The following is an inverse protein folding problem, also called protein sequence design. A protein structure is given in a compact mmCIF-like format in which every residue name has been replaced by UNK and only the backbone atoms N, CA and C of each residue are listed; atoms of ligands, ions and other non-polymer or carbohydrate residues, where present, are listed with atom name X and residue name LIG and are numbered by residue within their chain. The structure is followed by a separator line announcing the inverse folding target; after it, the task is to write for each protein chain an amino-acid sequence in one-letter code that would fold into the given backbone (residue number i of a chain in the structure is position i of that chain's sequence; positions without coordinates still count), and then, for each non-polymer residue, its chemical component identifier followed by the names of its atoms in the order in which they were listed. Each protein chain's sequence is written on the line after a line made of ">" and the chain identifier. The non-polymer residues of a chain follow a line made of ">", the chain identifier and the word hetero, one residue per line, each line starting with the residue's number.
data_IF_787381371789
#
_entry.id   IF_787381371789
#
_cell.length_a   1.000
_cell.length_b   1.000
_cell.length_c   1.000
_cell.angle_alpha   90.00
_cell.angle_beta   90.00
_cell.angle_gamma   90.00
#
_symmetry.space_group_name_H-M   'P 1'
#
loop_
_entity.id
_entity.type
_entity.pdbx_description
1 polymer ?
#
# COMPACT_ATOMS: atom_id res chain seq x y z
N UNK A 1 -10.45 -11.83 -1.55
CA UNK A 1 -9.75 -11.02 -1.06
C UNK A 1 -9.16 -10.92 -0.03
N UNK A 2 -9.85 -10.11 0.72
CA UNK A 2 -9.60 -9.17 1.80
C UNK A 2 -9.87 -10.48 3.04
N UNK A 3 -10.67 -11.46 3.08
CA UNK A 3 -10.82 -12.25 3.85
C UNK A 3 -9.77 -13.09 3.67
N UNK A 4 -9.05 -13.46 3.04
CA UNK A 4 -7.99 -14.57 2.93
C UNK A 4 -6.54 -13.44 3.33
N UNK A 5 -6.75 -13.02 2.81
CA UNK A 5 -5.68 -11.53 4.00
C UNK A 5 -5.32 -11.43 5.34
N UNK A 6 -6.59 -11.31 5.59
CA UNK A 6 -6.68 -11.78 7.38
C UNK A 6 -6.10 -13.33 7.75
N UNK A 7 -7.23 -13.90 7.34
CA UNK A 7 -6.72 -15.54 7.40
C UNK A 7 -5.00 -15.46 7.38
N UNK A 8 -4.63 -14.81 6.13
CA UNK A 8 -2.98 -15.51 6.40
C UNK A 8 -2.06 -14.55 7.39
N UNK A 9 -2.59 -13.38 7.40
CA UNK A 9 -2.21 -12.64 8.39
C UNK A 9 -2.30 -12.92 9.83
N UNK A 10 -3.62 -13.45 10.27
CA UNK A 10 -3.69 -14.41 11.90
C UNK A 10 -2.87 -15.42 11.53
N UNK A 11 -3.00 -16.56 11.04
CA UNK A 11 -2.17 -17.75 10.81
C UNK A 11 -0.46 -16.87 11.14
N UNK A 12 0.12 -16.50 10.54
CA UNK A 12 1.37 -15.72 11.08
C UNK A 12 1.57 -15.24 11.98
N UNK A 13 0.59 -14.30 12.59
CA UNK A 13 1.17 -13.79 13.79
C UNK A 13 0.91 -14.88 15.12
N UNK A 14 0.20 -16.17 14.70
CA UNK A 14 0.30 -16.99 15.60
C UNK A 14 2.28 -17.19 16.22
N UNK A 15 2.62 -17.18 14.94
CA UNK A 15 3.93 -17.46 14.87
C UNK A 15 5.43 -16.67 15.22
N UNK A 16 4.63 -15.31 14.76
CA UNK A 16 5.73 -14.39 15.34
C UNK A 16 5.23 -12.97 15.87
N UNK A 17 6.40 -12.17 17.06
CA UNK A 17 6.05 -11.55 18.08
C UNK A 17 4.86 -10.39 16.94
N UNK A 18 5.67 -9.86 15.72
CA UNK A 18 5.30 -9.14 14.98
C UNK A 18 5.08 -8.83 13.51
N UNK A 19 4.30 -8.71 12.78
CA UNK A 19 3.87 -9.07 11.46
C UNK A 19 3.62 -7.55 10.83
N UNK A 20 4.63 -7.04 9.76
CA UNK A 20 4.73 -5.78 8.75
C UNK A 20 3.78 -6.35 7.29
N UNK A 21 3.19 -5.44 7.06
CA UNK A 21 2.95 -5.61 5.57
C UNK A 21 2.82 -4.67 4.75
N UNK A 22 3.47 -5.33 3.66
CA UNK A 22 3.73 -4.88 2.37
C UNK A 22 2.66 -4.62 1.22
N UNK A 23 2.21 -3.71 0.72
CA UNK A 23 1.12 -3.52 -0.57
C UNK A 23 1.94 -3.18 -1.60
N UNK A 24 1.80 -3.33 -2.71
CA UNK A 24 2.17 -2.41 -3.84
C UNK A 24 0.91 -2.92 -5.13
N UNK A 25 0.65 -1.39 -5.49
CA UNK A 25 -0.42 -1.10 -6.00
C UNK A 25 -1.95 -1.54 -5.85
N UNK A 26 -2.66 -2.61 -6.83
CA UNK A 26 -3.73 -3.04 -6.22
C UNK A 26 -3.49 -3.70 -4.63
N UNK A 27 -2.60 -4.44 -4.85
CA UNK A 27 -2.05 -4.98 -3.40
C UNK A 27 -2.14 -3.72 -1.81
N UNK A 28 -1.63 -2.52 -2.02
CA UNK A 28 -1.78 -1.34 -1.24
C UNK A 28 -3.46 -1.42 -0.25
N UNK A 29 -4.23 -1.63 -1.18
CA UNK A 29 -5.50 -1.82 -0.49
C UNK A 29 -5.88 -2.66 -0.07
N UNK A 30 -5.65 -3.61 -0.71
CA UNK A 30 -5.57 -4.91 0.84
C UNK A 30 -4.54 -4.75 1.84
N UNK A 31 -3.48 -4.42 1.79
CA UNK A 31 -2.29 -4.16 3.09
C UNK A 31 -3.09 -3.42 3.88
N UNK A 32 -3.56 -2.15 3.05
CA UNK A 32 -4.38 -0.89 4.22
C UNK A 32 -5.66 -1.97 4.54
N UNK A 33 -6.51 -2.47 4.29
CA UNK A 33 -7.62 -3.35 4.97
C UNK A 33 -6.83 -4.45 6.00
N UNK A 34 -5.52 -4.48 5.89
CA UNK A 34 -5.62 -5.86 6.83
C UNK A 34 -4.79 -4.53 7.80
N UNK A 35 -3.94 -4.02 7.35
CA UNK A 35 -3.83 -2.45 8.76
C UNK A 35 -5.01 -1.69 9.71
N UNK A 36 -6.05 -1.43 8.94
CA UNK A 36 -6.91 -1.34 9.38
C UNK A 36 -7.98 -2.23 10.75
N UNK A 37 -8.24 -3.19 10.08
CA UNK A 37 -8.15 -4.39 10.80
C UNK A 37 -7.37 -5.30 11.60
N UNK A 38 -6.03 -5.15 11.70
CA UNK A 38 -5.20 -6.02 12.52
C UNK A 38 -4.27 -4.77 13.31
N UNK A 39 -3.94 -5.43 14.33
CA UNK A 39 -2.70 -4.67 14.84
C UNK A 39 -1.26 -4.97 13.95
N UNK A 40 -1.04 -4.41 13.10
CA UNK A 40 0.04 -4.89 12.61
C UNK A 40 1.60 -3.63 12.68
N UNK A 41 3.14 -4.32 12.72
CA UNK A 41 3.99 -3.57 13.22
C UNK A 41 4.42 -2.72 12.57
N UNK A 42 4.11 -2.88 11.23
CA UNK A 42 4.39 -1.41 9.90
C UNK A 42 3.98 -1.38 9.09
N UNK A 43 3.73 -0.59 8.32
CA UNK A 43 3.11 -0.54 6.79
C UNK A 43 4.14 -0.36 5.91
N UNK A 44 4.36 -0.97 4.52
CA UNK A 44 4.71 0.19 3.45
C UNK A 44 4.01 -0.27 2.60
N UNK A 45 3.60 1.00 2.11
CA UNK A 45 2.57 1.11 0.38
C UNK A 45 3.32 1.30 -0.52
N UNK A 46 3.38 0.69 -1.30
CA UNK A 46 4.43 1.10 -2.91
C UNK A 46 3.32 1.57 -4.01
N UNK A 47 3.56 2.23 -4.55
CA UNK A 47 2.80 2.77 -5.69
C UNK A 47 1.48 2.57 -5.48
N UNK A 48 1.30 3.40 -4.03
CA UNK A 48 -0.31 3.28 -3.51
C UNK A 48 -1.37 4.46 -4.64
N UNK A 49 -2.97 3.50 -4.23
CA UNK A 49 -3.99 5.00 -4.58
C UNK A 49 -4.66 5.04 -3.34
N UNK A 50 -5.79 5.97 -3.55
CA UNK A 50 -7.13 6.56 -2.92
C UNK A 50 -8.00 5.39 -3.01
N UNK A 51 -8.65 5.22 -3.90
CA UNK A 51 -9.32 3.97 -4.02
C UNK A 51 -9.37 3.72 -5.63
N UNK A 52 -10.08 2.39 -5.73
CA UNK A 52 -10.33 1.86 -7.36
C UNK A 52 -10.77 2.55 -7.88
N UNK A 53 -12.28 2.87 -7.73
CA UNK A 53 -13.15 4.11 -8.17
C UNK A 53 -12.39 4.89 -8.40
N UNK A 54 -11.73 6.22 -8.22
CA UNK A 54 -11.02 6.72 -8.65
C UNK A 54 -9.35 6.51 -10.06
N UNK A 55 -9.54 5.48 -9.72
CA UNK A 55 -8.01 4.90 -10.82
C UNK A 55 -8.25 3.49 -11.57
N UNK A 56 -9.92 3.54 -11.67
CA UNK A 56 -10.79 2.13 -12.43
C UNK A 56 -10.26 1.57 -13.88
N UNK A 57 -10.56 3.00 -14.59
CA UNK A 57 -10.20 3.09 -15.85
C UNK A 57 -8.88 3.02 -16.18
N UNK A 58 -7.87 3.02 -15.34
CA UNK A 58 -5.94 2.74 -16.13
C UNK A 58 -5.84 1.31 -15.33
N UNK A 59 -6.58 1.05 -14.26
CA UNK A 59 -6.63 -0.09 -13.45
C UNK A 59 -7.10 -1.50 -14.24
N UNK A 60 -8.39 -1.11 -14.95
CA UNK A 60 -9.39 -2.52 -15.52
C UNK A 60 -8.79 -2.79 -17.12
N UNK A 61 -6.95 -2.00 -17.34
CA UNK A 61 -6.69 -2.48 -18.58
C UNK A 61 -5.16 -3.04 -18.43
N UNK A 62 -5.41 -3.42 -16.66
CA UNK A 62 -4.31 -4.56 -15.88
C UNK A 62 -4.48 -5.38 -15.41
N UNK A 63 -5.68 -5.09 -15.13
CA UNK A 63 -6.33 -6.47 -14.11
C UNK A 63 -7.79 -6.55 -14.68
N UNK A 64 -8.22 -8.08 -14.54
CA UNK A 64 -9.77 -8.64 -14.44
C UNK A 64 -10.65 -7.55 -13.83
N UNK A 65 -11.27 -6.69 -14.57
CA UNK A 65 -12.61 -6.10 -13.89
C UNK A 65 -13.08 -6.70 -13.14
N UNK A 66 -13.73 -8.24 -13.20
CA UNK A 66 -14.75 -9.28 -12.35
C UNK A 66 -13.69 -9.43 -10.80
N UNK A 67 -12.35 -9.27 -10.71
CA UNK A 67 -11.43 -8.99 -9.45
C UNK A 67 -11.80 -7.87 -8.77
N UNK A 68 -11.94 -6.51 -9.15
CA UNK A 68 -12.27 -4.98 -8.48
C UNK A 68 -13.79 -4.65 -8.32
N UNK A 69 -14.55 -5.72 -8.81
CA UNK A 69 -16.34 -5.28 -8.68
C UNK A 69 -17.01 -5.94 -7.31
N UNK A 70 -16.09 -6.85 -6.40
CA UNK A 70 -16.37 -7.76 -5.21
C UNK A 70 -16.05 -6.97 -3.95
N UNK A 71 -14.67 -6.24 -4.37
CA UNK A 71 -14.00 -5.55 -3.12
C UNK A 71 -13.90 -4.13 -3.36
N UNK A 72 -14.29 -3.48 -2.40
CA UNK A 72 -14.34 -2.00 -2.52
C UNK A 72 -12.76 -1.64 -1.48
N UNK A 73 -11.79 -1.34 -3.41
CA UNK A 73 -10.56 -0.97 -2.49
C UNK A 73 -10.63 0.63 -1.68
N UNK A 74 -11.19 0.59 -1.59
CA UNK A 74 -11.24 2.23 -0.88
C UNK A 74 -9.88 2.42 0.64
N UNK A 75 -9.06 2.67 0.10
CA UNK A 75 -7.88 3.05 0.91
C UNK A 75 -7.77 4.05 2.01
N UNK A 76 -8.76 4.85 1.59
CA UNK A 76 -8.74 6.05 1.99
C UNK A 76 -9.78 6.22 3.29
N UNK A 77 -10.78 5.38 3.19
CA UNK A 77 -11.65 5.31 4.47
C UNK A 77 -11.02 4.51 5.51
N UNK A 78 -9.76 3.99 5.61
CA UNK A 78 -9.05 3.20 6.33
C UNK A 78 -8.29 3.44 6.83
N UNK A 79 -7.76 4.85 6.44
CA UNK A 79 -6.40 5.26 7.39
C UNK A 79 -6.71 5.51 8.23
N UNK A 80 -7.72 6.18 8.93
CA UNK A 80 -7.54 6.74 10.53
C UNK A 80 -8.18 5.68 11.18
N UNK A 81 -8.07 4.33 11.01
CA UNK A 81 -7.90 2.93 11.45
C UNK A 81 -6.86 2.21 11.47
N UNK A 82 -5.70 3.18 10.83
CA UNK A 82 -4.35 2.55 11.62
C UNK A 82 -3.47 3.17 11.86
N UNK A 83 -2.75 2.36 12.95
CA UNK A 83 -2.00 2.74 13.73
C UNK A 83 -0.37 2.79 13.21
N UNK A 84 -0.15 1.73 12.60
CA UNK A 84 0.94 1.38 12.62
C UNK A 84 1.89 2.15 11.88
N UNK A 85 3.27 2.82 12.22
CA UNK A 85 4.58 3.31 11.27
C UNK A 85 3.98 3.04 9.96
N UNK A 86 3.85 4.12 9.46
CA UNK A 86 3.73 3.30 7.52
C UNK A 86 4.45 4.25 6.78
N UNK A 87 5.62 3.99 5.60
CA UNK A 87 6.15 4.35 4.67
C UNK A 87 5.59 4.60 3.47
N UNK A 88 5.35 5.00 2.58
CA UNK A 88 4.75 5.39 1.35
C UNK A 88 6.19 5.63 0.26
N UNK A 89 6.51 4.41 -0.80
CA UNK A 89 6.65 4.62 -1.86
C UNK A 89 6.31 5.11 -3.13
N UNK A 90 6.96 6.25 -4.04
CA UNK A 90 6.43 7.03 -4.95
C UNK A 90 7.30 6.56 -5.95
N UNK A 91 6.95 6.37 -7.41
CA UNK A 91 7.40 6.27 -8.92
C UNK A 91 7.81 7.64 -9.11
N UNK A 92 8.56 7.75 -9.73
CA UNK A 92 8.47 9.51 -10.21
C UNK A 92 7.43 9.96 -11.29
N UNK A 93 7.65 8.92 -12.43
CA UNK A 93 7.62 8.51 -13.49
C UNK A 93 6.47 7.38 -13.29
N UNK A 94 5.21 7.23 -12.31
CA UNK A 94 4.23 6.49 -12.29
C UNK A 94 3.30 6.50 -13.46
N UNK A 95 3.14 5.67 -14.35
CA UNK A 95 2.61 5.53 -15.87
C UNK A 95 0.91 5.22 -15.35
N UNK A 96 0.67 4.42 -14.34
CA UNK A 96 -0.22 3.83 -14.28
C UNK A 96 -1.11 4.71 -13.26
N UNK A 97 -0.71 4.76 -11.77
CA UNK A 97 -1.20 5.44 -10.62
C UNK A 97 -0.70 7.11 -10.80
N UNK A 98 -2.06 8.18 -10.91
CA UNK A 98 -1.60 9.80 -11.09
C UNK A 98 -1.30 9.60 -9.49
N UNK A 99 -0.45 10.94 -10.00
CA UNK A 99 0.45 10.90 -8.16
C UNK A 99 -0.87 11.59 -7.46
N UNK A 100 -1.70 12.77 -7.90
CA UNK A 100 -2.84 13.33 -7.00
C UNK A 100 -3.53 11.90 -6.56
N UNK A 101 -4.20 10.58 -6.47
CA UNK A 101 -4.28 9.71 -5.70
C UNK A 101 -3.26 9.31 -4.86
N UNK A 102 -2.20 9.17 -4.48
CA UNK A 102 -1.41 9.01 -3.67
C UNK A 102 -1.17 10.08 -2.68
N UNK A 103 -1.21 11.13 -3.24
CA UNK A 103 -1.09 12.34 -2.32
C UNK A 103 -2.56 12.33 -1.76
N UNK A 104 -3.68 12.43 -1.83
CA UNK A 104 -4.77 12.13 -1.27
C UNK A 104 -4.95 11.05 -0.31
N UNK A 105 -4.29 9.84 -0.40
CA UNK A 105 -3.78 8.95 0.69
C UNK A 105 -3.07 9.07 1.36
N UNK A 106 -2.15 9.74 1.04
CA UNK A 106 -1.00 10.82 1.95
C UNK A 106 -1.30 11.61 2.77
N UNK A 107 -2.57 12.63 2.58
CA UNK A 107 -2.72 13.82 3.21
C UNK A 107 -3.87 13.04 4.56
N UNK A 108 -4.73 12.05 4.26
CA UNK A 108 -5.24 11.64 5.06
C UNK A 108 -4.80 10.59 6.26
N UNK A 109 -3.54 10.26 5.98
CA UNK A 109 -2.50 10.09 6.86
C UNK A 109 -1.99 11.09 8.45
N UNK A 110 -1.96 10.88 9.57
CA UNK A 110 -1.32 11.88 10.54
C UNK A 110 0.20 12.01 10.05
N UNK A 111 0.61 13.25 10.36
CA UNK A 111 2.27 13.17 9.44
C UNK A 111 3.51 12.86 10.42
N UNK A 112 2.49 12.20 11.82
CA UNK A 112 3.77 11.77 12.52
C UNK A 112 3.59 10.08 12.25
N UNK A 113 2.57 9.43 11.43
CA UNK A 113 2.92 8.57 11.51
C UNK A 113 3.55 7.91 10.05
N UNK A 114 3.59 9.00 9.14
CA UNK A 114 3.69 8.64 7.80
C UNK A 114 4.89 9.34 7.27
N UNK A 115 6.30 8.31 6.24
CA UNK A 115 6.89 8.70 5.52
C UNK A 115 6.93 8.54 4.46
N UNK A 116 7.15 9.54 3.34
CA UNK A 116 6.98 9.44 2.28
C UNK A 116 7.82 9.69 1.02
N UNK A 117 8.37 8.76 0.37
CA UNK A 117 9.67 9.00 -0.76
C UNK A 117 9.48 8.71 -1.85
N UNK A 118 10.08 9.70 -2.81
CA UNK A 118 10.21 9.38 -4.30
C UNK A 118 11.05 9.02 -4.82
N UNK A 119 11.38 7.83 -5.51
CA UNK A 119 12.81 7.12 -5.88
C UNK A 119 12.63 7.39 -7.97
N UNK A 120 13.71 8.23 -7.80
CA UNK A 120 13.48 8.93 -9.05
C UNK A 120 14.27 8.16 -10.29
N UNK A 121 13.62 8.46 -11.36
CA UNK A 121 13.88 7.49 -12.60
C UNK A 121 13.45 6.48 -12.68
N UNK A 122 11.89 5.82 -12.18
CA UNK A 122 11.48 5.23 -11.69
C UNK A 122 9.78 5.28 -11.89
N UNK A 123 9.31 4.05 -13.09
CA UNK A 123 7.79 3.96 -13.38
C UNK A 123 7.28 3.27 -12.18
N UNK A 124 6.30 2.94 -12.76
CA UNK A 124 5.06 2.21 -11.67
C UNK A 124 5.45 0.76 -11.41
N UNK A 125 6.16 0.08 -12.88
CA UNK A 125 6.54 -1.53 -12.75
C UNK A 125 8.19 -1.48 -12.69
N UNK A 126 9.06 -0.18 -12.85
CA UNK A 126 10.42 -0.61 -12.55
C UNK A 126 10.86 -0.09 -11.25
N UNK A 127 9.94 0.65 -10.22
CA UNK A 127 10.21 1.25 -8.77
C UNK A 127 10.99 0.50 -7.71
N UNK A 128 11.06 -1.38 -8.30
CA UNK A 128 11.67 -1.91 -7.52
C UNK A 128 13.09 -2.64 -8.36
N UNK A 129 13.27 -2.10 -9.13
CA UNK A 129 14.79 -1.72 -10.03
C UNK A 129 15.97 -1.55 -9.46
N UNK A 130 15.77 -0.44 -8.46
CA UNK A 130 17.00 0.57 -8.15
C UNK A 130 17.34 -0.09 -6.71
N UNK A 131 18.16 -0.08 -6.12
CA UNK A 131 18.77 -0.71 -4.57
C UNK A 131 18.46 0.59 -3.65
N UNK A 132 17.51 2.07 -3.73
CA UNK A 132 17.21 3.01 -3.21
C UNK A 132 16.13 2.09 -2.18
N UNK A 133 15.38 1.27 -3.19
CA UNK A 133 13.83 0.95 -2.96
C UNK A 133 14.27 -0.36 -1.81
N UNK A 134 14.83 -1.09 -1.94
CA UNK A 134 15.19 -2.30 -0.84
C UNK A 134 15.75 -1.64 0.31
N UNK A 135 16.83 -0.93 0.22
CA UNK A 135 16.65 0.40 1.25
C UNK A 135 16.22 1.38 2.22
N UNK A 136 15.00 1.69 2.13
CA UNK A 136 14.23 2.33 2.12
C UNK A 136 13.03 1.32 3.33
N UNK A 137 12.70 0.31 2.42
CA UNK A 137 11.90 -0.90 2.79
C UNK A 137 12.85 -1.69 3.92
N UNK A 138 13.93 -2.03 3.90
CA UNK A 138 15.09 -2.07 5.18
C UNK A 138 15.12 -1.45 6.19
N UNK A 139 15.04 -0.35 6.26
CA UNK A 139 15.54 0.31 6.65
C UNK A 139 14.09 0.93 7.86
N UNK A 140 12.66 0.72 6.97
CA UNK A 140 11.47 1.17 7.50
C UNK A 140 11.25 -0.23 8.24
N UNK A 141 11.68 -1.33 8.06
CA UNK A 141 10.63 -2.38 8.34
C UNK A 141 11.41 -3.11 9.54
N UNK A 142 12.99 -2.98 9.74
CA UNK A 142 14.02 -3.19 10.70
C UNK A 142 13.79 -2.16 12.20
N UNK A 143 13.79 -1.32 11.99
CA UNK A 143 12.97 -0.33 12.96
C UNK A 143 12.32 -0.82 13.92
#
# INVERSE_FOLDING_TARGET
>A
IFSDALFIFDDVATRHAGVSVIGRSLGSGVATYVGANRSISRLALITPFDSVRNVAQKLYRIYPGSLMLKDHYDSLSRVNQITAPTLVLIAEHDEVINILHTENLVEAFPTSQIRVETISNTGHNTISSVSRYYQLLANHLNR
#
